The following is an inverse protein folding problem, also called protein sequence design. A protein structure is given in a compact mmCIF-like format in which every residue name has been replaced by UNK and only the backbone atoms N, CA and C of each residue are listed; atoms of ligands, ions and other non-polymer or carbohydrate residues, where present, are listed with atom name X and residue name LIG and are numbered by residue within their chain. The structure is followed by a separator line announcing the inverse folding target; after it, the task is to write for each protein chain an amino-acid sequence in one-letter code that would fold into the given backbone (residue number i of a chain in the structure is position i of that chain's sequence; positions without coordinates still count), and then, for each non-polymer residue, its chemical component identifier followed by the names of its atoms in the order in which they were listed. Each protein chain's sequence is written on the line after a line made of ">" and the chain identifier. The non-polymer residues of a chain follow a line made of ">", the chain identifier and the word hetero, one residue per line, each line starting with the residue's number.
data_IF_042803293062
#
_entry.id   IF_042803293062
#
_cell.length_a   1.000
_cell.length_b   1.000
_cell.length_c   1.000
_cell.angle_alpha   90.00
_cell.angle_beta   90.00
_cell.angle_gamma   90.00
#
_symmetry.space_group_name_H-M   'P 1'
#
loop_
_entity.id
_entity.type
_entity.pdbx_description
1 polymer ?
#
# COMPACT_ATOMS: atom_id res chain seq x y z
N UNK A 1 -11.33 -12.13 -1.19
CA UNK A 1 -11.91 -10.51 -2.14
C UNK A 1 -12.75 -10.00 -1.23
N UNK A 2 -14.09 -10.69 -1.57
CA UNK A 2 -15.50 -10.36 -0.78
C UNK A 2 -15.57 -9.53 0.68
N UNK A 3 -15.08 -10.52 1.40
CA UNK A 3 -14.83 -10.82 3.01
C UNK A 3 -14.18 -9.29 3.23
N UNK A 4 -13.25 -8.96 2.67
CA UNK A 4 -12.17 -7.94 2.60
C UNK A 4 -12.52 -6.53 2.61
N UNK A 5 -13.25 -6.28 1.53
CA UNK A 5 -14.58 -5.65 0.77
C UNK A 5 -15.18 -4.54 1.81
N UNK A 6 -16.05 -6.13 2.05
CA UNK A 6 -16.84 -5.48 3.41
C UNK A 6 -16.37 -5.02 4.29
N UNK A 7 -14.79 -5.61 5.36
CA UNK A 7 -14.49 -5.30 6.63
C UNK A 7 -13.68 -3.85 5.84
N UNK A 8 -13.37 -3.78 4.77
CA UNK A 8 -12.36 -2.18 4.59
C UNK A 8 -13.64 -1.06 4.16
N UNK A 9 -14.59 -1.53 3.70
CA UNK A 9 -15.87 -0.24 3.96
C UNK A 9 -16.27 0.09 5.00
N UNK A 10 -16.22 -0.96 5.69
CA UNK A 10 -16.84 -0.40 7.51
C UNK A 10 -15.82 0.46 8.06
N UNK A 11 -13.91 -0.20 8.31
CA UNK A 11 -13.18 0.23 9.04
C UNK A 11 -12.51 1.78 8.88
N UNK A 12 -12.87 1.60 7.19
CA UNK A 12 -12.75 3.26 6.61
C UNK A 12 -13.61 4.55 7.20
N UNK A 13 -14.51 4.25 7.87
CA UNK A 13 -15.36 4.98 8.23
C UNK A 13 -15.17 5.65 9.62
N UNK A 14 -15.36 6.35 9.93
CA UNK A 14 -14.46 6.96 11.49
C UNK A 14 -15.79 6.43 12.20
N UNK A 15 -15.64 5.29 13.37
CA UNK A 15 -16.69 4.17 14.29
C UNK A 15 -17.51 5.11 14.83
N UNK A 16 -17.55 6.40 15.14
CA UNK A 16 -18.97 7.14 15.99
C UNK A 16 -19.43 7.60 14.48
N UNK A 17 -19.41 7.36 13.28
CA UNK A 17 -19.80 7.82 12.36
C UNK A 17 -20.75 7.09 11.40
N UNK A 18 -22.31 7.65 12.00
CA UNK A 18 -23.32 7.02 10.63
C UNK A 18 -23.08 6.96 9.45
N UNK A 19 -23.07 5.54 8.40
CA UNK A 19 -22.93 5.52 7.32
C UNK A 19 -24.06 4.96 6.15
N UNK A 20 -23.96 4.95 5.00
CA UNK A 20 -25.03 4.09 4.55
C UNK A 20 -23.98 3.15 3.33
N UNK A 21 -24.35 1.69 3.70
CA UNK A 21 -23.66 0.57 3.16
C UNK A 21 -24.11 0.79 1.39
N UNK A 22 -23.28 0.67 0.15
CA UNK A 22 -23.18 0.80 -0.88
C UNK A 22 -22.57 -0.26 -1.69
N UNK A 23 -22.83 -1.07 -2.02
CA UNK A 23 -22.05 -2.19 -3.06
C UNK A 23 -21.59 -1.73 -4.12
N UNK A 24 -21.97 -0.85 -4.83
CA UNK A 24 -21.32 -0.01 -5.71
C UNK A 24 -20.07 0.43 -5.32
N UNK A 25 -20.10 1.51 -4.31
CA UNK A 25 -19.38 2.29 -3.79
C UNK A 25 -18.01 1.15 -3.28
N UNK A 26 -18.33 -0.17 -2.34
CA UNK A 26 -17.82 -0.86 -1.61
C UNK A 26 -16.44 -1.39 -2.72
N UNK A 27 -17.30 -2.16 -4.12
CA UNK A 27 -16.45 -2.63 -5.03
C UNK A 27 -15.76 -2.00 -5.99
N UNK A 28 -16.15 -0.89 -6.02
CA UNK A 28 -15.05 0.74 -6.77
C UNK A 28 -13.78 0.36 -7.42
N UNK A 29 -13.19 -0.57 -8.26
CA UNK A 29 -12.01 -0.80 -8.95
C UNK A 29 -11.17 0.59 -8.45
N UNK A 30 -11.57 2.77 -8.41
CA UNK A 30 -11.10 3.56 -8.09
C UNK A 30 -11.66 3.98 -6.99
N UNK A 31 -10.74 4.73 -6.37
CA UNK A 31 -11.04 4.96 -4.83
C UNK A 31 -10.48 4.61 -3.87
N UNK A 32 -11.01 4.93 -2.45
CA UNK A 32 -10.51 3.81 -1.34
C UNK A 32 -11.22 3.58 -1.11
N UNK A 33 -10.92 1.94 -1.57
CA UNK A 33 -11.22 0.86 -1.28
C UNK A 33 -10.36 -0.90 -1.20
N UNK A 34 -10.96 -1.60 -0.74
CA UNK A 34 -10.54 -2.82 -0.88
C UNK A 34 -9.73 -3.32 -1.70
N UNK A 35 -10.23 -3.00 -3.10
CA UNK A 35 -10.54 -3.25 -4.57
C UNK A 35 -9.03 -2.75 -5.35
N UNK A 36 -9.73 -1.42 -4.95
CA UNK A 36 -8.58 -0.78 -5.57
C UNK A 36 -6.86 -0.98 -4.92
N UNK A 37 -6.59 -0.96 -3.30
CA UNK A 37 -5.85 -1.35 -2.77
C UNK A 37 -4.83 -2.58 -3.02
N UNK A 38 -5.90 -3.84 -3.22
CA UNK A 38 -5.72 -5.32 -3.53
C UNK A 38 -4.66 -5.13 -4.90
N UNK A 39 -5.48 -4.38 -6.13
CA UNK A 39 -5.32 -4.11 -7.41
C UNK A 39 -3.71 -3.65 -7.69
N UNK A 40 -3.13 -2.78 -6.42
CA UNK A 40 -2.01 -2.28 -6.30
C UNK A 40 -1.29 -2.90 -5.63
N UNK A 41 -1.62 -3.38 -4.65
CA UNK A 41 -0.53 -5.05 -4.14
C UNK A 41 -0.58 -5.86 -5.35
N UNK A 42 -1.70 -6.18 -6.46
CA UNK A 42 -1.01 -7.30 -7.06
C UNK A 42 0.19 -6.48 -7.88
N UNK A 43 -0.24 -5.74 -8.55
CA UNK A 43 0.95 -4.81 -9.49
C UNK A 43 2.51 -4.36 -9.01
N UNK A 44 2.64 -4.64 -7.33
CA UNK A 44 3.72 -4.59 -6.93
C UNK A 44 4.19 -6.08 -7.17
N UNK A 45 3.48 -7.47 -7.11
CA UNK A 45 4.09 -8.72 -6.90
C UNK A 45 4.36 -8.93 -8.47
N UNK A 46 3.36 -8.29 -9.26
CA UNK A 46 3.71 -8.17 -10.60
C UNK A 46 5.17 -7.90 -11.24
N UNK A 47 5.16 -6.63 -10.32
CA UNK A 47 6.88 -6.25 -11.16
C UNK A 47 8.24 -6.84 -10.65
N UNK A 48 7.94 -7.51 -9.68
CA UNK A 48 9.05 -8.82 -9.13
C UNK A 48 8.41 -9.86 -10.17
N UNK A 49 7.75 -10.41 -10.83
CA UNK A 49 7.14 -11.34 -11.42
C UNK A 49 7.88 -10.74 -13.13
N UNK A 50 7.69 -9.70 -13.20
CA UNK A 50 8.60 -9.66 -14.60
C UNK A 50 9.75 -9.52 -14.86
N UNK A 51 10.24 -9.03 -13.82
CA UNK A 51 11.93 -8.53 -13.30
C UNK A 51 12.58 -9.91 -13.08
N UNK A 52 11.80 -10.68 -12.52
CA UNK A 52 12.22 -12.32 -12.48
C UNK A 52 12.73 -12.54 -11.11
N UNK A 53 12.50 -11.44 -10.37
CA UNK A 53 13.17 -11.26 -9.06
C UNK A 53 12.43 -12.13 -7.93
N UNK A 54 13.46 -12.95 -7.49
CA UNK A 54 13.11 -13.71 -6.39
C UNK A 54 13.28 -13.20 -5.07
N UNK A 55 12.71 -13.75 -3.66
CA UNK A 55 12.74 -13.30 -2.73
C UNK A 55 14.30 -13.11 -1.96
N UNK A 56 15.16 -13.79 -2.26
CA UNK A 56 16.76 -13.99 -1.62
C UNK A 56 17.19 -13.17 -2.24
N UNK A 57 16.97 -12.45 -3.76
CA UNK A 57 17.41 -11.14 -4.93
C UNK A 57 17.11 -9.91 -3.77
N UNK A 58 15.77 -9.91 -3.70
CA UNK A 58 15.07 -8.56 -2.80
C UNK A 58 16.17 -8.40 -1.24
N UNK A 59 15.81 -9.22 -0.56
CA UNK A 59 17.05 -9.67 0.69
C UNK A 59 18.07 -9.42 0.75
N UNK A 60 18.86 -9.46 -0.37
CA UNK A 60 20.44 -9.20 -0.86
C UNK A 60 20.44 -7.59 -1.05
N UNK A 61 19.46 -7.15 -2.51
CA UNK A 61 19.75 -5.65 -2.47
C UNK A 61 19.07 -4.86 -1.04
N UNK A 62 18.35 -5.05 -0.24
CA UNK A 62 18.31 -4.25 1.19
C UNK A 62 19.31 -4.57 1.87
N UNK A 63 20.55 -5.87 1.79
CA UNK A 63 21.65 -5.35 2.51
C UNK A 63 22.90 -4.61 2.20
N UNK A 64 22.84 -5.02 0.54
CA UNK A 64 23.98 -4.76 -0.49
C UNK A 64 23.52 -2.91 -0.48
N UNK A 65 22.56 -2.09 -0.82
CA UNK A 65 21.92 -1.33 -1.56
C UNK A 65 21.32 -0.12 -0.58
N UNK A 66 21.40 1.00 -0.88
CA UNK A 66 20.69 2.22 -0.68
C UNK A 66 20.00 2.96 -1.23
N UNK A 67 18.85 3.59 -0.66
CA UNK A 67 17.84 4.12 -1.34
C UNK A 67 18.01 5.73 -1.64
N UNK A 68 18.13 5.81 -2.91
CA UNK A 68 18.71 7.32 -3.57
C UNK A 68 17.71 7.80 -4.09
N UNK A 69 17.28 9.21 -3.41
CA UNK A 69 15.96 10.32 -4.25
C UNK A 69 16.55 11.03 -5.43
N UNK A 70 15.92 10.89 -6.59
CA UNK A 70 16.33 11.77 -7.55
C UNK A 70 15.29 12.56 -8.11
N UNK A 71 14.16 11.51 -8.17
CA UNK A 71 12.60 12.10 -8.56
C UNK A 71 11.21 12.86 -7.23
N UNK A 72 11.08 13.97 -7.84
CA UNK A 72 9.93 14.39 -6.94
C UNK A 72 8.24 12.95 -6.59
N UNK A 73 8.28 12.06 -7.13
CA UNK A 73 7.56 11.14 -7.20
C UNK A 73 7.89 9.88 -6.33
N UNK A 74 9.14 9.41 -6.02
CA UNK A 74 9.91 9.06 -5.39
C UNK A 74 10.05 9.47 -3.83
N UNK A 75 10.11 10.95 -3.72
CA UNK A 75 10.46 11.55 -2.32
C UNK A 75 8.96 11.75 -1.61
N UNK A 76 7.32 11.99 -2.17
CA UNK A 76 6.35 11.60 -2.19
C UNK A 76 6.11 10.78 -1.81
N UNK A 77 6.60 9.40 -2.08
CA UNK A 77 5.94 8.44 -1.81
C UNK A 77 7.10 7.57 -0.46
N UNK A 78 8.40 7.93 -0.42
CA UNK A 78 8.77 7.70 0.78
C UNK A 78 8.41 8.19 2.05
N UNK A 79 7.96 9.99 1.85
CA UNK A 79 7.97 10.99 2.63
C UNK A 79 6.55 10.28 3.57
N UNK A 80 5.69 9.69 2.78
CA UNK A 80 4.26 8.97 2.79
C UNK A 80 4.67 7.47 3.86
N UNK A 81 5.47 6.72 3.51
CA UNK A 81 5.77 6.17 3.93
C UNK A 81 6.14 5.91 5.29
N UNK A 82 7.15 6.75 5.59
CA UNK A 82 7.53 7.57 6.69
C UNK A 82 7.16 8.12 7.94
N UNK A 83 5.88 7.98 7.89
CA UNK A 83 4.73 8.30 8.66
C UNK A 83 4.33 7.31 9.15
N UNK A 84 4.53 5.76 9.02
CA UNK A 84 3.23 4.51 9.45
C UNK A 84 3.31 4.41 10.95
N UNK A 85 4.56 5.35 11.91
CA UNK A 85 4.58 5.47 13.27
C UNK A 85 3.90 6.16 13.61
N UNK A 86 3.29 7.54 12.87
CA UNK A 86 3.08 8.75 13.41
C UNK A 86 1.00 8.63 13.42
N UNK A 87 0.66 7.41 12.32
CA UNK A 87 -0.49 6.85 11.77
C UNK A 87 -0.93 5.71 12.89
N UNK A 88 -0.04 5.07 13.42
CA UNK A 88 -0.17 3.89 14.20
C UNK A 88 -0.35 4.66 16.03
N UNK A 89 0.35 5.85 16.07
CA UNK A 89 0.63 6.77 17.06
C UNK A 89 -0.86 7.12 17.73
N UNK A 90 -1.63 7.53 16.61
CA UNK A 90 -2.87 8.38 16.10
C UNK A 90 -4.09 7.54 16.13
N UNK A 91 -3.82 6.10 15.68
CA UNK A 91 -4.76 5.21 15.65
C UNK A 91 -5.17 4.35 16.99
N UNK A 92 -3.75 4.64 18.04
CA UNK A 92 -4.19 4.06 19.07
C UNK A 92 -4.64 4.93 20.27
N UNK A 93 -4.78 6.26 20.15
CA UNK A 93 -5.48 7.69 21.03
C UNK A 93 -6.65 6.84 21.37
N UNK A 94 -7.73 7.13 19.59
CA UNK A 94 -8.67 7.39 19.61
C UNK A 94 -9.60 5.68 19.23
N UNK A 95 -8.40 4.57 18.61
CA UNK A 95 -9.28 3.55 18.18
C UNK A 95 -9.54 3.87 16.81
N UNK A 96 -8.96 4.65 15.95
CA UNK A 96 -9.45 5.36 14.97
C UNK A 96 -9.04 5.12 13.48
N UNK A 97 -8.96 3.33 13.31
CA UNK A 97 -8.81 2.33 12.33
C UNK A 97 -8.77 3.21 11.03
N UNK A 98 -9.84 4.51 10.85
CA UNK A 98 -9.87 4.93 9.26
C UNK A 98 -8.38 5.49 8.97
N UNK A 99 -8.03 5.87 10.00
CA UNK A 99 -6.79 7.12 9.74
C UNK A 99 -5.39 5.89 8.99
N UNK A 100 -5.59 4.42 9.64
CA UNK A 100 -4.71 3.47 8.68
C UNK A 100 -5.29 3.61 7.33
N UNK A 101 -6.34 3.11 6.88
CA UNK A 101 -7.24 2.84 6.01
C UNK A 101 -6.55 3.92 5.22
N UNK A 102 -6.78 5.63 5.38
CA UNK A 102 -6.00 6.58 4.55
C UNK A 102 -4.67 6.43 4.42
N UNK A 103 -3.93 6.02 5.08
CA UNK A 103 -2.34 6.23 4.84
C UNK A 103 -1.93 4.56 3.95
N UNK A 104 -3.24 3.81 4.00
CA UNK A 104 -2.42 2.71 2.83
C UNK A 104 -3.03 2.58 1.81
N UNK A 105 -4.02 3.50 1.63
CA UNK A 105 -4.67 4.35 0.43
C UNK A 105 -3.87 5.68 -0.12
N UNK A 106 -3.10 6.45 0.87
CA UNK A 106 -2.22 6.75 0.37
C UNK A 106 -1.00 6.35 -0.03
N UNK A 107 -0.58 5.23 0.34
CA UNK A 107 0.95 4.32 -0.39
C UNK A 107 0.44 3.85 -1.90
N UNK A 108 -0.77 3.23 -2.00
CA UNK A 108 -1.15 3.03 -3.47
C UNK A 108 -1.91 4.02 -4.42
N UNK A 109 -2.32 4.89 -3.82
CA UNK A 109 -2.03 6.71 -4.96
C UNK A 109 -0.53 6.94 -5.22
N UNK A 110 0.08 7.42 -4.03
CA UNK A 110 1.78 7.90 -4.49
C UNK A 110 2.28 6.73 -5.11
N UNK A 111 2.43 5.34 -4.89
CA UNK A 111 2.71 4.11 -5.61
C UNK A 111 2.51 4.49 -7.41
N UNK A 112 0.90 4.42 -7.65
CA UNK A 112 0.96 4.75 -8.90
C UNK A 112 1.38 6.04 -9.55
N UNK A 113 1.59 6.98 -8.64
CA UNK A 113 2.41 8.28 -9.11
C UNK A 113 3.83 7.43 -10.05
N UNK A 114 4.36 7.15 -8.46
CA UNK A 114 5.62 6.56 -8.87
C UNK A 114 6.01 5.35 -10.04
N UNK A 115 5.35 5.05 -9.89
CA UNK A 115 5.30 3.64 -11.14
C UNK A 115 4.99 4.48 -12.46
N UNK A 116 4.02 5.43 -12.77
CA UNK A 116 4.36 6.27 -13.72
C UNK A 116 5.11 7.33 -14.78
N UNK A 117 5.71 7.48 -13.53
CA UNK A 117 6.72 8.54 -13.86
C UNK A 117 7.95 8.30 -13.53
N UNK A 118 8.07 6.91 -13.32
CA UNK A 118 9.65 6.97 -12.85
C UNK A 118 9.94 4.72 -13.06
N UNK A 119 10.68 4.58 -14.11
CA UNK A 119 11.12 3.51 -14.76
C UNK A 119 11.88 2.36 -13.17
N UNK A 120 11.35 1.44 -13.06
CA UNK A 120 11.60 0.79 -12.24
C UNK A 120 13.01 -0.21 -12.35
N UNK A 121 12.82 -0.67 -13.90
CA UNK A 121 13.60 -1.84 -14.50
C UNK A 121 15.30 -1.44 -14.46
N UNK A 122 16.13 -2.05 -13.75
CA UNK A 122 17.47 -1.72 -13.84
C UNK A 122 17.80 -0.38 -13.09
N UNK A 123 17.00 -0.36 -11.73
CA UNK A 123 17.25 0.48 -10.78
C UNK A 123 17.11 0.02 -9.50
N UNK A 124 18.13 -0.38 -8.89
CA UNK A 124 17.95 -0.80 -7.79
C UNK A 124 17.27 -0.18 -6.01
N UNK A 125 17.80 1.17 -6.47
CA UNK A 125 16.75 1.89 -5.46
C UNK A 125 15.44 2.23 -5.79
N UNK A 126 14.35 2.38 -6.88
CA UNK A 126 13.42 2.23 -6.88
C UNK A 126 12.60 0.54 -6.91
N UNK A 127 13.39 -0.36 -6.97
CA UNK A 127 13.12 -1.76 -6.90
C UNK A 127 13.21 -1.66 -4.84
N UNK A 128 14.26 -1.04 -4.47
CA UNK A 128 13.91 -1.22 -2.22
C UNK A 128 13.04 -0.12 -2.50
N UNK A 129 12.74 1.13 -3.26
CA UNK A 129 11.22 1.81 -2.91
C UNK A 129 9.53 1.17 -2.84
N UNK A 130 10.24 -0.04 -4.11
CA UNK A 130 8.98 -1.07 -4.87
C UNK A 130 8.79 -2.30 -3.36
N UNK A 131 9.22 -2.63 -2.69
CA UNK A 131 9.81 -3.51 -1.61
C UNK A 131 9.26 -3.07 -0.53
N UNK A 132 9.34 -1.43 0.30
CA UNK A 132 8.65 -0.54 0.96
C UNK A 132 7.26 -0.51 1.25
N UNK A 133 7.41 -0.28 -0.44
CA UNK A 133 5.58 -0.20 -0.19
C UNK A 133 4.69 -1.21 0.42
N UNK A 134 5.41 -2.78 -0.28
CA UNK A 134 5.16 -4.04 -0.43
C UNK A 134 4.63 -4.37 0.84
N UNK A 135 5.67 -4.49 2.03
CA UNK A 135 5.64 -4.66 2.81
C UNK A 135 4.96 -3.54 3.96
N UNK A 136 4.83 -2.39 3.85
CA UNK A 136 4.01 -1.58 4.30
C UNK A 136 2.69 -1.68 4.23
N UNK A 137 2.36 -1.80 2.80
CA UNK A 137 0.70 -2.60 2.23
C UNK A 137 0.55 -3.64 2.94
N UNK A 138 1.69 -4.72 3.35
CA UNK A 138 1.11 -6.06 3.89
C UNK A 138 0.97 -5.77 5.33
N UNK A 139 2.02 -5.22 5.58
CA UNK A 139 1.44 -4.84 7.25
C UNK A 139 0.41 -3.94 7.82
N UNK A 140 -0.06 -3.17 7.24
CA UNK A 140 -1.23 -2.62 6.87
C UNK A 140 -2.57 -3.26 6.91
N UNK A 141 -2.37 -4.14 5.93
CA UNK A 141 -3.43 -5.27 5.84
C UNK A 141 -3.74 -6.29 6.70
N UNK A 142 -2.86 -6.59 7.51
CA UNK A 142 -2.81 -7.85 8.61
C UNK A 142 -3.42 -6.67 9.35
N UNK A 143 -2.99 -5.72 9.76
CA UNK A 143 -3.52 -4.76 11.33
C UNK A 143 -4.89 -4.70 11.32
N UNK A 144 -5.58 -4.44 9.79
CA UNK A 144 -7.00 -4.57 9.14
C UNK A 144 -7.53 -5.30 9.03
N UNK A 145 -6.92 -6.85 9.47
CA UNK A 145 -7.33 -8.36 9.28
C UNK A 145 -8.20 -8.22 7.77
N UNK A 146 -7.00 -7.76 6.79
CA UNK A 146 -7.68 -8.33 5.40
C UNK A 146 -6.32 -8.90 4.55
N UNK A 147 -7.04 -9.85 3.82
CA UNK A 147 -5.41 -10.98 3.31
C UNK A 147 -5.79 -10.24 2.09
N UNK A 148 -4.82 -9.75 1.59
CA UNK A 148 -4.28 -9.51 0.37
C UNK A 148 -3.94 -10.93 -0.71
N UNK A 149 -4.55 -10.74 -2.24
CA UNK A 149 -4.49 -11.51 -2.74
C UNK A 149 -2.63 -11.31 -3.71
N UNK A 150 -2.13 -12.45 -4.02
CA UNK A 150 -0.67 -11.86 -5.00
C UNK A 150 -0.97 -11.96 -6.31
N UNK A 151 -2.09 -12.72 -6.74
CA UNK A 151 -2.55 -12.78 -8.25
C UNK A 151 -3.64 -12.45 -8.55
N UNK A 152 -3.74 -11.78 -9.64
CA UNK A 152 -5.58 -11.83 -10.27
C UNK A 152 -5.37 -12.05 -11.68
#
# INVERSE_FOLDING_TARGET
>A
MGTSAIKYFDLKQFRTTGYRFDFKKMLDDKGNTAVYLFYSYVRICSIYRKLNLSQSDIDELVKTKKIEIKEKAEKNLVNHLLLFNDVIDEVLKDLALNLLCDYVYGIATKFSEFYEACKIQGNDSRILITELCKRFMKLSFDLLSLTPIEKI
#
